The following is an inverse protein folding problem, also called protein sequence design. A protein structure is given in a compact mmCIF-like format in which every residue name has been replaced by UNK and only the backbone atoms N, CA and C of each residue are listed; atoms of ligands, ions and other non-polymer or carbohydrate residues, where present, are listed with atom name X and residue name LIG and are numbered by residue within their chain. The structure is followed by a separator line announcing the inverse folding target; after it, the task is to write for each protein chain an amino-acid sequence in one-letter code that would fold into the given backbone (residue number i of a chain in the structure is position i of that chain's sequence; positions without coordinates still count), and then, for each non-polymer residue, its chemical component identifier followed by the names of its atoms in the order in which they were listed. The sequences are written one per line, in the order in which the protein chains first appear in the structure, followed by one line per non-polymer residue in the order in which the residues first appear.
data_IF_439697588835
#
_entry.id   IF_439697588835
#
_cell.length_a   1.000
_cell.length_b   1.000
_cell.length_c   1.000
_cell.angle_alpha   90.00
_cell.angle_beta   90.00
_cell.angle_gamma   90.00
#
_symmetry.space_group_name_H-M   'P 1'
#
loop_
_entity.id
_entity.type
_entity.pdbx_description
1 polymer ?
#
# COMPACT_ATOMS: atom_id res chain seq x y z
N UNK A 1 -9.33 -6.35 -10.21
CA UNK A 1 -8.42 -5.55 -9.73
C UNK A 1 -7.35 -5.88 -8.59
N UNK A 2 -7.83 -7.03 -7.45
CA UNK A 2 -7.14 -7.47 -6.62
C UNK A 2 -6.03 -8.48 -7.05
N UNK A 3 -6.83 -9.45 -8.18
CA UNK A 3 -5.98 -10.38 -8.58
C UNK A 3 -4.72 -9.58 -9.83
N UNK A 4 -5.56 -8.79 -10.44
CA UNK A 4 -4.04 -8.16 -11.20
C UNK A 4 -2.99 -7.62 -10.39
N UNK A 5 -3.50 -6.71 -9.02
CA UNK A 5 -2.73 -6.63 -8.34
C UNK A 5 -1.89 -7.37 -7.63
N UNK A 6 -2.74 -8.44 -7.29
CA UNK A 6 -1.64 -9.65 -6.43
C UNK A 6 -0.66 -10.09 -7.92
N UNK A 7 -0.53 -10.48 -9.22
CA UNK A 7 -0.08 -10.78 -9.79
C UNK A 7 1.24 -10.13 -10.12
N UNK A 8 0.84 -8.49 -9.72
CA UNK A 8 2.06 -7.43 -10.33
C UNK A 8 3.32 -7.17 -9.17
N UNK A 9 2.15 -7.03 -8.09
CA UNK A 9 3.17 -7.08 -6.62
C UNK A 9 3.54 -7.86 -5.83
N UNK A 10 2.58 -9.14 -5.69
CA UNK A 10 2.54 -10.33 -4.97
C UNK A 10 3.37 -11.15 -5.10
N UNK A 11 3.31 -11.79 -6.16
CA UNK A 11 4.23 -12.22 -7.18
C UNK A 11 5.39 -11.84 -7.21
N UNK A 12 5.67 -10.43 -7.67
CA UNK A 12 7.26 -9.53 -7.80
C UNK A 12 7.76 -9.96 -6.32
N UNK A 13 7.38 -9.53 -5.39
CA UNK A 13 7.95 -9.69 -4.08
C UNK A 13 8.01 -10.91 -4.08
N UNK A 14 7.40 -11.51 -4.16
CA UNK A 14 7.90 -13.04 -3.54
C UNK A 14 9.69 -13.74 -4.02
N UNK A 15 9.21 -13.29 -5.75
CA UNK A 15 10.60 -13.43 -6.16
C UNK A 15 12.17 -12.53 -6.29
N UNK A 16 11.46 -11.79 -5.10
CA UNK A 16 12.48 -10.52 -4.81
C UNK A 16 12.95 -11.00 -3.78
N UNK A 17 14.61 -10.56 -3.33
CA UNK A 17 15.52 -10.35 -1.59
C UNK A 17 14.88 -9.55 -0.96
N UNK A 18 13.38 -9.26 -0.84
CA UNK A 18 13.17 -7.52 -0.12
C UNK A 18 12.24 -8.52 1.23
N UNK A 19 12.95 -7.40 2.64
CA UNK A 19 12.78 -7.74 3.62
C UNK A 19 11.69 -6.67 4.24
N UNK A 20 11.57 -5.14 2.79
CA UNK A 20 10.56 -4.42 3.72
C UNK A 20 10.09 -4.02 2.68
N UNK A 21 8.87 -2.99 2.92
CA UNK A 21 7.76 -2.61 1.85
C UNK A 21 6.98 -1.32 2.29
N UNK A 22 7.23 -0.03 1.64
CA UNK A 22 6.93 0.84 1.98
C UNK A 22 5.89 1.69 0.99
N UNK A 23 4.79 1.44 1.49
CA UNK A 23 3.15 1.93 0.83
C UNK A 23 3.01 2.82 0.73
N UNK A 24 3.98 3.94 -0.10
CA UNK A 24 3.21 5.56 0.17
C UNK A 24 2.02 5.47 -0.88
N UNK A 25 1.34 6.15 -0.28
CA UNK A 25 -0.49 6.97 -1.26
C UNK A 25 -0.51 8.06 -0.86
N UNK A 26 -0.54 8.97 -1.88
CA UNK A 26 -0.36 10.36 -1.54
C UNK A 26 -1.51 11.16 -2.19
N UNK A 27 -2.33 10.39 -3.13
CA UNK A 27 -3.38 11.47 -3.36
C UNK A 27 -5.05 10.62 -2.47
N UNK A 28 -5.69 11.72 -2.76
CA UNK A 28 -7.21 11.89 -2.01
C UNK A 28 -7.72 11.53 -2.98
N UNK A 29 -9.41 10.59 -2.59
CA UNK A 29 -10.27 10.30 -3.50
C UNK A 29 -11.05 11.57 -4.22
N UNK A 30 -10.73 12.51 -3.54
CA UNK A 30 -12.24 13.99 -3.73
C UNK A 30 -13.66 13.77 -3.23
N UNK A 31 -14.14 13.84 -3.87
CA UNK A 31 -15.62 13.31 -4.19
C UNK A 31 -16.20 12.13 -4.24
N UNK A 32 -15.46 11.14 -4.32
CA UNK A 32 -15.42 10.15 -4.70
C UNK A 32 -15.35 9.48 -6.31
N UNK A 33 -15.67 7.91 -5.84
CA UNK A 33 -15.54 6.93 -7.12
C UNK A 33 -16.97 7.10 -7.84
N UNK A 34 -17.15 7.07 -9.28
CA UNK A 34 -18.31 6.40 -10.33
C UNK A 34 -18.34 4.88 -9.40
N UNK A 35 -20.00 4.44 -9.65
CA UNK A 35 -20.29 3.27 -9.74
C UNK A 35 -21.72 3.51 -9.43
N UNK A 36 -22.62 2.52 -8.86
CA UNK A 36 -23.93 1.89 -9.10
C UNK A 36 -24.67 2.73 -7.66
N UNK A 37 -24.08 2.83 -6.64
CA UNK A 37 -25.01 3.28 -5.35
C UNK A 37 -24.70 5.04 -5.25
N UNK A 38 -23.35 5.57 -4.74
CA UNK A 38 -22.95 6.67 -4.74
C UNK A 38 -21.44 6.70 -4.56
N UNK A 39 -21.37 8.05 -4.74
CA UNK A 39 -19.73 8.36 -4.67
C UNK A 39 -18.88 7.78 -3.55
N UNK A 40 -19.53 8.32 -1.93
CA UNK A 40 -19.51 8.14 -0.74
C UNK A 40 -19.33 6.42 -0.69
N UNK A 41 -20.12 5.47 -1.13
CA UNK A 41 -19.72 4.07 -0.79
C UNK A 41 -19.15 3.59 -1.74
N UNK A 42 -19.08 4.14 -2.78
CA UNK A 42 -18.19 3.54 -4.06
C UNK A 42 -16.06 3.86 -3.21
N UNK A 43 -16.18 5.20 -2.43
CA UNK A 43 -14.82 5.43 -1.52
C UNK A 43 -15.30 4.33 -0.68
N UNK A 44 -15.75 4.33 0.15
CA UNK A 44 -15.97 3.12 1.15
C UNK A 44 -15.71 1.62 0.54
N UNK A 45 -16.08 1.43 -0.59
CA UNK A 45 -15.06 -0.07 -1.00
C UNK A 45 -14.04 -0.49 -1.75
N UNK A 46 -13.90 1.56 -2.25
CA UNK A 46 -11.97 1.42 -2.24
C UNK A 46 -11.45 1.18 -1.26
N UNK A 47 -11.85 2.20 -0.08
CA UNK A 47 -10.86 2.00 0.86
C UNK A 47 -10.88 0.43 1.44
N UNK A 48 -11.82 -0.33 1.95
CA UNK A 48 -11.91 -1.53 1.78
C UNK A 48 -11.36 -2.48 0.96
N UNK A 49 -11.06 -2.20 -0.28
CA UNK A 49 -10.30 -2.72 -1.15
C UNK A 49 -8.59 -2.59 -0.81
N UNK A 50 -8.54 -1.46 -0.84
CA UNK A 50 -6.75 -1.49 -0.61
C UNK A 50 -6.81 -2.08 1.09
N UNK A 51 -7.31 -2.11 2.13
CA UNK A 51 -6.92 -3.01 2.98
C UNK A 51 -7.44 -4.49 3.02
N UNK A 52 -8.08 -5.25 2.37
CA UNK A 52 -8.07 -6.06 1.82
C UNK A 52 -6.54 -6.76 1.14
N UNK A 53 -6.07 -5.59 0.07
CA UNK A 53 -4.90 -5.94 -0.28
C UNK A 53 -3.55 -5.69 0.13
N UNK A 54 -3.72 -5.22 1.45
CA UNK A 54 -2.52 -5.14 2.56
C UNK A 54 -3.00 -6.88 3.23
N UNK A 55 -3.95 -6.84 3.86
CA UNK A 55 -4.20 -8.16 4.60
C UNK A 55 -3.75 -9.30 3.54
N UNK A 56 -3.59 -9.00 2.32
CA UNK A 56 -3.36 -10.21 1.36
C UNK A 56 -1.70 -10.32 1.83
N UNK A 57 -1.40 -9.34 1.26
CA UNK A 57 0.58 -9.29 1.47
C UNK A 57 0.62 -10.02 2.56
N UNK A 58 0.36 -9.15 3.54
CA UNK A 58 0.91 -9.91 5.03
C UNK A 58 0.56 -11.18 5.29
N UNK A 59 -0.84 -11.81 4.51
CA UNK A 59 -1.03 -12.90 4.81
C UNK A 59 0.33 -14.25 4.04
N UNK A 60 0.59 -13.80 2.59
CA UNK A 60 1.57 -14.38 1.63
C UNK A 60 2.94 -14.44 1.71
N UNK A 61 3.20 -13.26 2.44
CA UNK A 61 4.67 -12.63 2.76
C UNK A 61 4.34 -12.30 4.52
N UNK A 62 4.56 -13.21 5.52
CA UNK A 62 4.29 -13.10 6.90
C UNK A 62 5.75 -12.43 7.64
N UNK A 63 6.82 -12.86 6.51
CA UNK A 63 8.10 -12.22 6.93
C UNK A 63 8.60 -10.55 6.37
N UNK A 64 7.55 -10.12 5.54
CA UNK A 64 7.69 -9.24 5.01
C UNK A 64 7.24 -7.48 5.93
N UNK A 65 8.17 -7.24 6.57
CA UNK A 65 7.98 -6.31 7.61
C UNK A 65 6.89 -4.81 6.19
N UNK A 66 5.76 -3.98 6.67
CA UNK A 66 5.13 -3.51 5.87
C UNK A 66 4.82 -1.85 6.40
N UNK A 67 5.33 -0.60 5.88
CA UNK A 67 5.52 0.30 6.30
C UNK A 67 4.14 1.33 5.48
N UNK A 68 3.27 1.55 6.26
CA UNK A 68 1.81 2.47 5.80
C UNK A 68 2.76 4.09 6.05
N UNK A 69 2.51 4.50 4.96
CA UNK A 69 2.87 6.05 4.56
C UNK A 69 1.70 6.83 3.23
N UNK A 70 1.51 8.32 3.67
CA UNK A 70 0.89 9.35 2.66
C UNK A 70 0.94 10.76 3.84
N UNK A 71 1.75 10.83 2.73
CA UNK A 71 2.88 12.48 2.83
C UNK A 71 2.91 12.28 4.40
N UNK A 72 3.56 11.16 4.30
CA UNK A 72 4.24 11.20 5.67
C UNK A 72 2.79 10.64 6.76
N UNK A 73 2.32 11.02 7.22
CA UNK A 73 1.62 10.55 8.71
C UNK A 73 -0.25 11.18 8.22
N UNK A 74 -1.06 11.11 6.99
CA UNK A 74 -2.31 11.44 6.56
C UNK A 74 -3.18 10.00 6.45
N UNK A 75 -1.89 8.55 6.55
CA UNK A 75 -3.07 7.20 6.86
C UNK A 75 -2.70 6.97 8.33
N UNK A 76 -2.27 7.69 8.82
CA UNK A 76 -2.61 7.23 10.33
C UNK A 76 -3.67 6.87 11.46
N UNK A 77 -4.39 6.09 10.59
CA UNK A 77 -5.77 5.89 11.25
C UNK A 77 -5.65 4.62 11.35
N UNK A 78 -6.28 3.98 12.68
CA UNK A 78 -6.16 2.69 13.62
C UNK A 78 -6.43 1.49 12.70
N UNK A 79 -7.40 1.78 11.47
CA UNK A 79 -7.40 0.71 10.66
C UNK A 79 -6.36 -0.22 9.45
N UNK A 80 -5.66 0.98 9.47
CA UNK A 80 -4.48 0.97 8.80
C UNK A 80 -3.15 0.77 9.46
N UNK A 81 -2.87 1.18 10.58
CA UNK A 81 -1.83 0.62 11.53
C UNK A 81 -2.17 -0.89 11.74
N UNK A 82 -3.19 -1.20 12.18
CA UNK A 82 -3.42 -2.79 12.85
C UNK A 82 -2.80 -3.59 11.41
N UNK A 83 -2.82 -2.86 10.20
CA UNK A 83 -2.69 -3.64 9.11
C UNK A 83 -1.25 -3.76 8.94
N UNK A 84 -0.28 -3.01 9.20
CA UNK A 84 1.03 -2.42 8.60
C UNK A 84 1.68 -2.72 9.94
N UNK A 85 3.01 -2.60 9.68
CA UNK A 85 3.95 -3.48 10.97
C UNK A 85 4.63 -2.34 11.44
N UNK A 86 4.74 -1.01 10.45
CA UNK A 86 5.28 0.54 10.79
C UNK A 86 4.20 1.64 10.13
N UNK A 87 4.16 2.51 10.39
CA UNK A 87 4.08 3.99 9.99
C UNK A 87 4.38 5.25 9.94
N UNK A 88 4.97 5.42 8.72
CA UNK A 88 5.52 7.35 8.81
C UNK A 88 5.19 8.08 9.15
N UNK A 89 6.31 8.74 9.48
CA UNK A 89 5.66 10.46 10.80
C UNK A 89 6.21 10.99 9.36
N UNK A 90 7.10 11.16 8.31
CA UNK A 90 8.08 11.91 7.30
C UNK A 90 7.79 11.37 5.79
N UNK A 91 7.76 12.38 5.11
CA UNK A 91 7.89 11.49 3.48
C UNK A 91 9.45 11.26 2.94
N UNK A 92 10.16 11.05 4.11
CA UNK A 92 11.52 10.42 3.20
C UNK A 92 11.29 9.23 2.76
N UNK A 93 12.40 9.43 1.30
CA UNK A 93 12.10 7.82 1.01
C UNK A 93 13.71 7.51 0.90
N UNK A 94 14.60 8.08 1.28
CA UNK A 94 16.20 7.68 1.54
C UNK A 94 16.53 6.15 1.87
N UNK A 95 17.22 5.61 1.00
CA UNK A 95 17.39 4.33 1.48
C UNK A 95 16.31 3.03 0.49
N UNK A 96 15.35 3.69 0.18
CA UNK A 96 14.62 2.91 -0.86
C UNK A 96 14.96 2.96 -2.02
N UNK A 97 14.13 1.73 -2.70
CA UNK A 97 14.12 1.63 -4.18
C UNK A 97 13.07 1.86 -4.30
N UNK A 98 12.30 2.79 -5.47
CA UNK A 98 10.90 2.68 -5.70
C UNK A 98 10.85 1.68 -7.15
N UNK A 99 9.68 1.00 -6.81
CA UNK A 99 9.14 -0.38 -7.88
C UNK A 99 8.24 0.01 -8.79
N UNK A 100 7.28 0.74 -8.14
CA UNK A 100 5.56 0.71 -8.74
C UNK A 100 5.25 1.97 -8.59
N UNK A 101 5.38 2.45 -9.81
CA UNK A 101 4.15 4.06 -9.73
C UNK A 101 3.16 4.20 -11.15
N UNK A 102 3.44 3.66 -12.05
CA UNK A 102 2.46 4.14 -12.49
C UNK A 102 1.24 3.60 -13.48
N UNK A 103 1.79 2.33 -12.30
CA UNK A 103 0.03 1.49 -12.77
C UNK A 103 -1.12 1.80 -11.68
N UNK A 104 -0.65 2.54 -10.64
CA UNK A 104 -1.50 2.75 -9.38
C UNK A 104 -1.50 3.80 -8.35
N UNK A 105 -2.16 4.75 -9.51
CA UNK A 105 -3.49 5.60 -9.39
C UNK A 105 -2.32 6.99 -8.15
N UNK A 106 -1.29 7.24 -8.08
CA UNK A 106 -0.50 7.95 -6.88
C UNK A 106 -0.29 6.92 -5.62
N UNK A 107 -0.32 5.95 -6.05
CA UNK A 107 0.51 4.90 -4.78
C UNK A 107 2.18 4.82 -5.51
N UNK A 108 2.72 5.02 -4.48
CA UNK A 108 4.07 4.28 -4.61
C UNK A 108 4.71 3.27 -4.10
N UNK A 109 5.37 1.93 -4.07
CA UNK A 109 5.62 1.20 -3.45
C UNK A 109 7.25 0.93 -3.64
N UNK A 110 7.89 0.90 -2.06
CA UNK A 110 9.37 1.24 -1.94
C UNK A 110 9.95 -0.11 -1.56
N UNK A 111 10.88 -0.44 -1.84
CA UNK A 111 11.99 -1.60 -1.33
C UNK A 111 12.92 -1.91 -0.54
N UNK A 112 13.22 -2.11 0.13
CA UNK A 112 14.50 -2.45 0.69
C UNK A 112 14.97 -3.87 1.28
N UNK A 113 16.48 -4.36 0.46
CA UNK A 113 16.83 -5.98 0.93
C UNK A 113 16.68 -6.17 2.80
N UNK A 114 16.89 -7.41 2.48
CA UNK A 114 16.99 -7.91 3.98
C UNK A 114 18.28 -7.47 4.31
N UNK A 115 18.20 -7.27 5.16
CA UNK A 115 20.06 -6.74 6.34
C UNK A 115 20.58 -5.16 5.86
N UNK A 116 20.18 -4.78 5.40
CA UNK A 116 20.47 -3.32 4.64
C UNK A 116 19.53 -2.01 5.77
#
# INVERSE_FOLDING_TARGET
MINYLSERVIDFLKESEVGYLKIDYNDNFGIGFDGEESLGEENRKQLKGTQRFIDKIQRELPDLIIENCSFGGHRLESSMMRRTDLSSLDQSEKGFRCCFTDDFQGAAFYLKKVGE
#
